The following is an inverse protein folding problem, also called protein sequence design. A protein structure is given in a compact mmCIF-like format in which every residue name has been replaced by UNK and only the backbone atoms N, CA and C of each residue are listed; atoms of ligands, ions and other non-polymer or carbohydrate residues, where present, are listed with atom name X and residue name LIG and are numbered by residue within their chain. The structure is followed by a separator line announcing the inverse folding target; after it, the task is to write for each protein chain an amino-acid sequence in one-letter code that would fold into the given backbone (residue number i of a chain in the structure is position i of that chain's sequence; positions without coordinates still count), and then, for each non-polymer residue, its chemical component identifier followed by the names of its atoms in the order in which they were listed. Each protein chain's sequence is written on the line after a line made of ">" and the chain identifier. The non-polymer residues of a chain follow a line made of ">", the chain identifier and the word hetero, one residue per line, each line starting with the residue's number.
data_IF_746871476582
#
_entry.id   IF_746871476582
#
_cell.length_a   1.000
_cell.length_b   1.000
_cell.length_c   1.000
_cell.angle_alpha   90.00
_cell.angle_beta   90.00
_cell.angle_gamma   90.00
#
_symmetry.space_group_name_H-M   'P 1'
#
loop_
_entity.id
_entity.type
_entity.pdbx_description
1 polymer ?
#
# COMPACT_ATOMS: atom_id res chain seq x y z
N UNK A 1 5.91 57.54 11.64
CA UNK A 1 6.89 56.43 11.64
C UNK A 1 6.23 55.23 10.54
N UNK A 2 7.18 55.03 9.46
CA UNK A 2 6.03 54.21 8.10
C UNK A 2 6.40 53.09 8.47
N UNK A 3 5.23 51.73 7.78
CA UNK A 3 5.81 50.92 7.59
C UNK A 3 6.62 49.90 6.25
N UNK A 4 7.22 49.07 6.67
CA UNK A 4 7.79 48.45 5.56
C UNK A 4 7.83 48.15 4.19
N UNK A 5 8.09 48.51 3.41
CA UNK A 5 8.53 48.11 2.45
C UNK A 5 9.35 47.07 1.83
N UNK A 6 9.18 45.75 1.64
CA UNK A 6 10.35 44.83 1.60
C UNK A 6 10.38 44.25 0.20
N UNK A 7 11.71 45.06 -0.33
CA UNK A 7 12.64 44.33 -1.53
C UNK A 7 12.39 43.27 -2.17
N UNK A 8 12.83 43.37 -3.52
CA UNK A 8 13.13 42.90 -4.12
C UNK A 8 14.40 42.47 -5.35
N UNK A 9 14.60 41.42 -5.43
CA UNK A 9 16.27 41.27 -5.85
C UNK A 9 17.20 41.33 -5.76
N UNK A 10 18.39 41.14 -6.02
CA UNK A 10 18.57 39.72 -7.12
C UNK A 10 19.24 38.69 -6.57
N UNK A 11 18.77 37.28 -7.59
CA UNK A 11 20.23 36.10 -7.89
C UNK A 11 20.12 35.74 -8.69
N UNK A 12 21.81 35.56 -8.93
CA UNK A 12 22.20 35.48 -10.53
C UNK A 12 22.35 33.68 -11.15
N UNK A 13 22.28 33.60 -12.20
CA UNK A 13 23.06 32.35 -12.60
C UNK A 13 23.91 33.09 -13.58
N UNK A 14 24.65 32.76 -13.73
CA UNK A 14 25.93 32.72 -14.95
C UNK A 14 26.23 31.07 -15.60
N UNK A 15 25.77 31.52 -17.13
CA UNK A 15 26.26 30.00 -17.72
C UNK A 15 27.20 30.38 -19.16
N UNK A 16 28.13 31.08 -19.35
CA UNK A 16 29.50 30.21 -20.36
C UNK A 16 28.74 30.70 -21.73
N UNK A 17 29.08 31.47 -22.81
CA UNK A 17 29.53 31.53 -23.71
C UNK A 17 30.49 30.76 -24.29
N UNK A 18 30.46 29.69 -25.48
CA UNK A 18 31.52 29.21 -25.89
C UNK A 18 31.41 29.41 -26.94
N UNK A 19 32.96 29.66 -28.01
CA UNK A 19 33.09 30.23 -28.98
C UNK A 19 32.93 29.83 -30.35
N UNK A 20 32.57 30.51 -31.44
CA UNK A 20 32.27 29.96 -32.80
C UNK A 20 32.82 28.90 -33.26
N UNK A 21 33.10 28.36 -34.49
CA UNK A 21 33.19 28.07 -35.51
C UNK A 21 32.21 26.83 -36.45
N UNK A 22 32.20 26.59 -37.55
CA UNK A 22 32.78 27.15 -38.92
C UNK A 22 31.88 26.60 -40.08
N UNK A 23 31.90 27.71 -41.02
CA UNK A 23 31.32 27.38 -42.22
C UNK A 23 30.60 25.88 -42.76
N UNK A 24 29.45 25.76 -43.35
CA UNK A 24 29.59 24.56 -44.08
C UNK A 24 28.24 25.31 -45.12
N UNK A 25 27.97 25.54 -46.69
CA UNK A 25 27.03 25.86 -47.44
C UNK A 25 25.94 24.94 -47.69
N UNK A 26 24.79 24.80 -47.29
CA UNK A 26 23.87 23.53 -47.89
C UNK A 26 22.57 24.21 -47.57
N UNK A 27 21.79 23.92 -48.64
CA UNK A 27 20.12 24.40 -48.33
C UNK A 27 19.38 23.15 -48.57
N UNK A 28 19.60 22.82 -46.91
CA UNK A 28 18.84 21.92 -45.95
C UNK A 28 17.23 21.98 -46.14
N UNK A 29 16.69 21.39 -46.87
CA UNK A 29 14.53 21.84 -46.95
C UNK A 29 14.34 21.58 -45.79
N UNK A 30 14.10 22.09 -44.79
CA UNK A 30 13.16 21.71 -43.78
C UNK A 30 11.56 21.67 -44.10
N UNK A 31 11.25 20.93 -43.54
CA UNK A 31 9.38 20.54 -43.33
C UNK A 31 9.11 21.78 -43.16
N UNK A 32 7.73 22.00 -43.56
CA UNK A 32 6.72 22.99 -42.98
C UNK A 32 6.77 23.26 -41.67
N UNK A 33 7.01 23.99 -40.81
CA UNK A 33 6.26 23.98 -39.39
C UNK A 33 5.09 24.31 -39.71
N UNK A 34 4.51 22.85 -38.84
CA UNK A 34 3.38 23.19 -38.17
C UNK A 34 2.77 24.27 -37.84
N UNK A 35 1.39 24.71 -37.73
CA UNK A 35 0.97 25.89 -36.84
C UNK A 35 1.57 25.50 -35.77
N UNK A 36 1.77 26.53 -34.43
CA UNK A 36 1.76 25.87 -32.89
C UNK A 36 0.32 26.29 -32.44
N UNK A 37 -0.05 24.71 -32.43
CA UNK A 37 -1.68 24.79 -31.82
C UNK A 37 -1.83 25.73 -30.58
N UNK A 38 -2.03 26.68 -30.33
CA UNK A 38 -2.15 27.30 -28.72
C UNK A 38 -3.29 26.45 -28.38
N UNK A 39 -2.52 25.56 -27.59
CA UNK A 39 -4.18 24.81 -26.80
C UNK A 39 -4.90 26.13 -25.68
N UNK A 40 -5.60 26.68 -26.20
CA UNK A 40 -6.74 27.25 -25.38
C UNK A 40 -7.49 26.73 -23.86
N UNK A 41 -6.63 26.74 -22.50
CA UNK A 41 -7.44 26.23 -21.84
C UNK A 41 -8.39 26.39 -21.65
N UNK A 42 -9.52 25.67 -21.91
CA UNK A 42 -11.02 25.41 -21.81
C UNK A 42 -11.05 25.36 -20.33
N UNK A 43 -11.63 26.20 -19.74
CA UNK A 43 -12.16 26.69 -18.02
C UNK A 43 -13.89 26.08 -18.31
N UNK A 44 -13.76 24.91 -17.81
CA UNK A 44 -15.17 24.11 -18.15
C UNK A 44 -15.80 25.05 -16.47
N UNK A 45 -16.77 26.03 -16.70
CA UNK A 45 -17.32 26.50 -15.52
C UNK A 45 -18.74 25.78 -15.09
N UNK A 46 -18.54 24.66 -14.37
CA UNK A 46 -19.71 24.33 -13.77
C UNK A 46 -20.49 24.76 -12.89
N UNK A 47 -21.98 25.34 -13.20
CA UNK A 47 -22.45 26.49 -12.46
C UNK A 47 -22.80 25.12 -11.24
N UNK A 48 -22.30 25.60 -10.00
CA UNK A 48 -22.50 25.25 -8.65
C UNK A 48 -24.65 25.27 -9.04
N UNK A 49 -24.87 24.62 -8.28
CA UNK A 49 -26.82 24.87 -7.74
C UNK A 49 -26.43 25.28 -6.44
N UNK A 50 -27.15 26.79 -6.31
CA UNK A 50 -27.25 27.21 -5.00
C UNK A 50 -28.29 26.34 -3.71
N UNK A 51 -27.53 26.16 -2.82
CA UNK A 51 -28.20 24.79 -2.06
C UNK A 51 -29.38 25.47 -1.34
N UNK A 52 -30.37 24.56 -1.25
CA UNK A 52 -31.76 25.36 -1.03
C UNK A 52 -31.74 25.24 1.12
N UNK A 53 -32.15 25.95 1.82
CA UNK A 53 -32.21 26.67 2.85
C UNK A 53 -31.78 24.91 4.21
N UNK A 54 -32.88 24.00 3.02
CA UNK A 54 -32.35 22.33 3.75
C UNK A 54 -31.59 21.56 3.37
N UNK A 55 -30.69 21.85 2.38
CA UNK A 55 -29.08 21.82 2.47
C UNK A 55 -28.41 22.15 2.86
N UNK A 56 -28.53 23.81 3.16
CA UNK A 56 -27.76 24.16 3.65
C UNK A 56 -27.32 23.81 5.12
N UNK A 57 -29.00 23.07 5.96
CA UNK A 57 -28.59 22.83 7.60
C UNK A 57 -28.02 21.51 7.41
N UNK A 58 -28.16 20.71 6.73
CA UNK A 58 -27.67 19.41 6.30
C UNK A 58 -26.26 19.23 6.34
N UNK A 59 -25.53 20.35 5.26
CA UNK A 59 -24.34 20.64 5.14
C UNK A 59 -23.31 21.09 6.17
N UNK A 60 -24.40 22.01 6.82
CA UNK A 60 -23.85 22.39 8.27
C UNK A 60 -23.71 21.29 9.10
N UNK A 61 -24.65 20.76 9.35
CA UNK A 61 -24.81 19.70 10.23
C UNK A 61 -23.56 18.61 9.76
N UNK A 62 -23.17 17.83 8.80
CA UNK A 62 -21.93 17.08 8.05
C UNK A 62 -20.26 17.81 8.41
N UNK A 63 -20.31 19.04 8.04
CA UNK A 63 -19.45 19.54 8.01
C UNK A 63 -19.33 20.14 9.72
N UNK A 64 -19.66 19.96 10.78
CA UNK A 64 -19.75 19.95 12.08
C UNK A 64 -19.98 18.53 12.63
N UNK A 65 -19.93 17.44 12.48
CA UNK A 65 -19.83 16.06 12.18
C UNK A 65 -18.23 15.79 11.60
N UNK A 66 -18.07 16.11 10.26
CA UNK A 66 -16.11 16.05 9.80
C UNK A 66 -15.31 16.26 10.99
N UNK A 67 -15.76 17.76 11.01
CA UNK A 67 -14.77 18.38 11.87
C UNK A 67 -14.36 17.21 13.37
N UNK A 68 -15.88 17.13 13.90
CA UNK A 68 -15.47 16.38 14.95
C UNK A 68 -14.94 14.75 15.04
N UNK A 69 -14.98 14.63 13.84
CA UNK A 69 -14.13 13.17 13.52
C UNK A 69 -12.67 13.28 13.11
N UNK A 70 -12.23 14.42 12.48
CA UNK A 70 -11.41 14.60 11.70
C UNK A 70 -9.81 14.44 13.07
N UNK A 71 -9.95 14.73 14.27
CA UNK A 71 -8.66 14.67 15.09
C UNK A 71 -8.51 13.29 14.92
N UNK A 72 -9.75 12.25 14.93
CA UNK A 72 -9.78 10.56 15.21
C UNK A 72 -9.39 10.17 13.65
N UNK A 73 -9.35 10.16 12.99
CA UNK A 73 -9.23 9.95 11.48
C UNK A 73 -7.74 10.42 11.28
N UNK A 74 -7.00 11.68 11.83
CA UNK A 74 -5.59 11.06 11.97
C UNK A 74 -4.80 10.80 12.59
N UNK A 75 -5.54 10.15 13.74
CA UNK A 75 -4.33 9.10 14.81
C UNK A 75 -4.92 8.03 14.34
N UNK A 76 -4.09 7.18 13.80
CA UNK A 76 -4.61 5.24 13.73
C UNK A 76 -4.97 4.37 15.00
N UNK A 77 -4.52 5.06 16.03
CA UNK A 77 -4.03 4.85 17.25
C UNK A 77 -5.33 5.46 18.42
N UNK A 78 -5.86 4.63 19.71
CA UNK A 78 -6.24 5.81 20.58
C UNK A 78 -4.87 5.98 21.43
N UNK A 79 -5.48 7.07 22.31
CA UNK A 79 -4.88 7.79 22.88
C UNK A 79 -4.82 6.97 24.27
N UNK A 80 -3.67 7.11 25.21
CA UNK A 80 -4.00 6.89 26.82
C UNK A 80 -4.90 7.02 27.51
N UNK A 81 -5.77 8.15 27.37
CA UNK A 81 -6.80 8.51 27.62
C UNK A 81 -8.09 7.86 27.22
N UNK A 82 -8.33 8.05 26.37
CA UNK A 82 -9.61 7.36 25.73
C UNK A 82 -9.52 5.83 25.84
N UNK A 83 -8.31 5.14 26.18
CA UNK A 83 -8.30 3.95 26.19
C UNK A 83 -8.60 3.83 27.74
N UNK A 84 -8.36 4.11 28.75
CA UNK A 84 -8.61 4.26 30.26
C UNK A 84 -10.22 4.57 30.28
N UNK A 85 -11.06 5.67 29.10
CA UNK A 85 -12.42 5.71 29.22
C UNK A 85 -12.91 4.83 28.41
N UNK A 86 -12.89 4.39 27.93
CA UNK A 86 -13.25 3.25 26.69
C UNK A 86 -12.83 1.38 28.08
N UNK A 87 -11.97 1.52 29.14
CA UNK A 87 -12.21 0.45 29.82
C UNK A 87 -13.50 0.54 31.00
N UNK A 88 -13.70 1.75 30.57
CA UNK A 88 -15.15 1.68 31.84
C UNK A 88 -15.95 1.60 31.61
N UNK A 89 -16.32 1.62 30.13
CA UNK A 89 -17.60 1.00 29.45
C UNK A 89 -17.28 -0.23 28.61
N UNK A 90 -15.92 -1.20 29.14
CA UNK A 90 -15.51 -2.23 28.46
C UNK A 90 -15.90 -2.44 27.48
N UNK A 91 -15.10 -1.69 26.23
CA UNK A 91 -15.32 -1.64 24.82
C UNK A 91 -13.84 -2.04 24.24
N UNK A 92 -13.24 -1.88 25.07
CA UNK A 92 -11.80 -2.57 24.84
C UNK A 92 -11.16 -3.77 25.39
N UNK A 93 -12.31 -5.21 26.05
CA UNK A 93 -11.58 -6.05 26.92
C UNK A 93 -11.00 -7.22 25.85
N UNK A 94 -11.70 -7.18 24.83
CA UNK A 94 -11.16 -8.12 23.43
C UNK A 94 -10.21 -7.64 22.52
N UNK A 95 -9.14 -7.19 22.81
CA UNK A 95 -8.53 -6.89 21.92
C UNK A 95 -6.58 -7.00 22.53
N UNK A 96 -6.78 -7.73 23.76
CA UNK A 96 -5.73 -8.40 24.59
C UNK A 96 -5.38 -9.61 24.00
N UNK A 97 -6.25 -10.63 23.63
CA UNK A 97 -5.84 -11.92 22.97
C UNK A 97 -5.69 -12.21 22.00
N UNK A 98 -4.84 -13.29 21.50
CA UNK A 98 -5.18 -13.90 20.32
C UNK A 98 -6.05 -15.29 20.39
N UNK A 99 -6.65 -14.83 19.36
CA UNK A 99 -7.69 -16.05 18.73
C UNK A 99 -7.81 -16.82 20.32
N UNK A 100 -8.64 -17.20 21.38
CA UNK A 100 -9.04 -17.97 22.25
C UNK A 100 -9.62 -19.31 21.01
N UNK A 101 -8.73 -20.48 21.44
CA UNK A 101 -9.53 -21.61 20.59
C UNK A 101 -10.76 -22.37 21.12
N UNK A 102 -11.82 -21.84 20.25
CA UNK A 102 -12.88 -22.26 20.99
C UNK A 102 -12.93 -23.55 21.65
N UNK A 103 -13.28 -23.70 23.19
CA UNK A 103 -13.66 -24.95 23.97
C UNK A 103 -14.11 -26.01 22.95
N UNK A 104 -13.92 -26.83 23.21
CA UNK A 104 -14.43 -28.39 22.31
C UNK A 104 -15.75 -28.15 22.98
N UNK A 105 -16.44 -28.19 23.84
CA UNK A 105 -17.64 -28.31 24.38
C UNK A 105 -18.26 -27.01 24.25
N UNK A 106 -18.01 -25.65 23.69
CA UNK A 106 -18.99 -25.12 23.24
C UNK A 106 -20.55 -25.41 22.48
N UNK A 107 -21.48 -25.21 22.86
CA UNK A 107 -22.47 -25.48 22.04
C UNK A 107 -22.93 -23.90 21.56
N UNK A 108 -22.87 -24.07 20.56
CA UNK A 108 -23.27 -22.47 19.68
C UNK A 108 -25.12 -22.25 20.21
N UNK A 109 -25.34 -21.22 20.78
CA UNK A 109 -26.81 -21.28 20.90
C UNK A 109 -27.51 -21.07 19.52
N UNK A 110 -29.18 -22.03 19.44
CA UNK A 110 -29.80 -21.60 18.03
C UNK A 110 -29.96 -20.57 17.95
N UNK A 111 -30.00 -19.35 17.15
CA UNK A 111 -30.80 -18.32 16.30
C UNK A 111 -31.32 -18.69 15.32
N UNK A 112 -32.94 -18.30 15.85
CA UNK A 112 -34.03 -18.33 15.26
C UNK A 112 -33.62 -17.28 13.80
N UNK A 113 -33.75 -17.57 12.79
CA UNK A 113 -33.53 -16.56 11.55
C UNK A 113 -34.63 -15.80 11.11
N UNK A 114 -35.44 -14.84 10.47
CA UNK A 114 -36.20 -14.44 9.82
C UNK A 114 -35.71 -15.01 8.45
N UNK A 115 -37.31 -15.33 7.75
CA UNK A 115 -37.07 -15.72 6.26
C UNK A 115 -36.49 -14.52 5.33
N UNK A 116 -36.51 -12.92 5.51
CA UNK A 116 -35.63 -12.24 5.68
C UNK A 116 -34.42 -12.21 5.51
N UNK A 117 -33.82 -12.52 6.81
CA UNK A 117 -32.62 -12.82 7.12
C UNK A 117 -31.65 -13.85 6.04
N UNK A 118 -32.69 -15.00 5.90
CA UNK A 118 -32.25 -16.35 5.10
C UNK A 118 -32.15 -15.70 3.73
N UNK A 119 -33.06 -14.69 3.07
CA UNK A 119 -32.99 -14.00 1.71
C UNK A 119 -31.89 -13.38 1.63
N UNK A 120 -31.42 -12.62 2.41
CA UNK A 120 -30.66 -11.97 2.42
C UNK A 120 -28.99 -12.93 2.35
N UNK A 121 -28.88 -13.62 3.30
CA UNK A 121 -27.47 -14.42 3.58
C UNK A 121 -27.88 -14.99 1.91
N UNK A 122 -28.53 -15.60 1.03
CA UNK A 122 -28.86 -16.49 -0.10
C UNK A 122 -28.19 -15.81 -1.35
N UNK A 123 -28.95 -14.13 -1.20
CA UNK A 123 -28.47 -13.18 -2.39
C UNK A 123 -26.79 -12.37 -2.06
N UNK A 124 -26.27 -12.75 -0.82
CA UNK A 124 -24.82 -12.28 -0.95
C UNK A 124 -24.10 -13.45 -1.49
N UNK A 125 -22.69 -12.79 -1.98
CA UNK A 125 -22.48 -14.11 -3.06
C UNK A 125 -21.01 -14.18 -1.85
N UNK A 126 -20.61 -15.59 -1.65
CA UNK A 126 -20.04 -16.31 -0.34
C UNK A 126 -18.86 -15.81 -1.51
N UNK A 127 -18.00 -14.97 -0.34
CA UNK A 127 -16.39 -14.96 -1.11
C UNK A 127 -15.71 -16.49 -0.18
N UNK A 128 -15.60 -17.46 -0.78
CA UNK A 128 -14.85 -18.40 -0.60
C UNK A 128 -13.38 -17.73 -0.04
N UNK A 129 -13.29 -17.59 0.75
CA UNK A 129 -11.73 -17.03 1.66
C UNK A 129 -11.24 -18.02 2.69
N UNK A 130 -11.91 -19.63 2.53
CA UNK A 130 -11.38 -20.67 3.47
C UNK A 130 -11.28 -22.11 2.39
N UNK A 131 -10.06 -21.64 1.92
CA UNK A 131 -9.49 -23.20 1.03
C UNK A 131 -8.15 -22.99 1.61
N UNK A 132 -7.56 -22.61 2.71
CA UNK A 132 -6.35 -23.19 3.21
C UNK A 132 -6.73 -24.03 4.41
N UNK A 133 -6.64 -25.14 4.11
CA UNK A 133 -6.46 -26.35 5.05
C UNK A 133 -7.72 -27.67 4.81
N UNK A 134 -7.89 -28.54 4.16
CA UNK A 134 -8.29 -30.01 3.75
C UNK A 134 -7.35 -30.76 2.60
N UNK A 135 -6.33 -30.93 3.01
CA UNK A 135 -5.31 -32.28 2.57
C UNK A 135 -6.00 -33.66 2.74
N UNK A 136 -6.74 -33.78 2.38
CA UNK A 136 -7.05 -35.68 2.13
C UNK A 136 -6.28 -36.21 1.25
N UNK A 137 -5.53 -37.08 1.24
CA UNK A 137 -5.02 -37.69 0.60
C UNK A 137 -5.76 -38.60 0.34
N UNK A 138 -5.88 -39.21 -1.05
CA UNK A 138 -5.75 -40.55 -1.60
C UNK A 138 -6.17 -40.11 -3.14
N UNK A 139 -5.82 -41.06 -4.38
CA UNK A 139 -6.06 -42.04 -5.48
C UNK A 139 -5.34 -41.02 -6.68
N UNK A 140 -4.78 -41.98 -7.58
CA UNK A 140 -4.18 -41.67 -8.58
C UNK A 140 -5.34 -41.35 -9.66
N UNK A 141 -5.75 -40.03 -10.57
CA UNK A 141 -6.19 -39.56 -11.75
C UNK A 141 -5.39 -38.77 -12.42
N UNK A 142 -5.07 -39.25 -13.68
CA UNK A 142 -4.06 -38.31 -14.41
C UNK A 142 -4.53 -36.99 -14.56
N UNK A 143 -3.29 -36.17 -14.19
CA UNK A 143 -2.79 -34.77 -14.01
C UNK A 143 -3.69 -34.31 -15.48
N UNK A 144 -4.95 -33.64 -15.34
CA UNK A 144 -5.47 -32.32 -16.30
C UNK A 144 -4.33 -31.12 -15.98
N UNK A 145 -3.58 -30.94 -16.69
CA UNK A 145 -2.53 -29.67 -16.45
C UNK A 145 -3.31 -28.17 -15.24
N UNK A 146 -2.81 -28.26 -14.10
CA UNK A 146 -3.27 -27.31 -13.15
C UNK A 146 -3.48 -25.92 -13.86
N UNK A 147 -4.96 -25.84 -13.95
CA UNK A 147 -5.32 -24.35 -14.76
C UNK A 147 -4.70 -23.32 -13.54
N UNK A 148 -4.00 -22.10 -13.94
CA UNK A 148 -3.28 -21.25 -12.77
C UNK A 148 -3.65 -21.09 -12.07
N UNK A 149 -3.38 -21.25 -10.71
CA UNK A 149 -4.17 -20.82 -9.70
C UNK A 149 -5.02 -19.20 -9.69
N UNK A 150 -5.59 -18.55 -9.28
CA UNK A 150 -5.96 -17.27 -8.98
C UNK A 150 -4.86 -16.06 -8.33
N UNK A 151 -3.95 -17.09 -7.59
CA UNK A 151 -2.24 -16.47 -7.16
C UNK A 151 -1.51 -16.33 -8.36
N UNK A 152 -1.36 -17.03 -8.96
CA UNK A 152 -0.29 -17.07 -10.31
C UNK A 152 -0.94 -16.21 -11.35
N UNK A 153 -2.40 -16.29 -11.78
CA UNK A 153 -3.20 -15.13 -12.49
C UNK A 153 -2.73 -13.29 -12.32
N UNK A 154 -2.77 -13.45 -10.72
CA UNK A 154 -2.67 -11.57 -10.39
C UNK A 154 -1.13 -12.17 -10.41
N UNK A 155 -0.02 -12.90 -10.40
CA UNK A 155 1.18 -12.88 -10.12
C UNK A 155 1.53 -12.22 -11.24
N UNK A 156 1.24 -12.52 -12.38
CA UNK A 156 1.24 -12.40 -14.14
C UNK A 156 0.56 -10.71 -14.32
N UNK A 157 -0.52 -10.54 -13.94
CA UNK A 157 -0.94 -9.47 -14.03
C UNK A 157 0.11 -8.34 -13.08
N UNK A 158 0.24 -8.55 -11.87
CA UNK A 158 1.45 -8.26 -11.17
C UNK A 158 2.55 -7.81 -11.65
N UNK A 159 2.96 -8.85 -12.29
CA UNK A 159 4.48 -8.96 -13.41
C UNK A 159 4.41 -8.11 -14.65
N UNK A 160 3.02 -7.90 -15.17
CA UNK A 160 2.67 -7.22 -16.35
C UNK A 160 2.84 -5.83 -15.92
N UNK A 161 2.03 -5.25 -15.02
CA UNK A 161 1.89 -3.94 -14.88
C UNK A 161 3.82 -3.30 -14.44
N UNK A 162 4.34 -4.30 -13.73
CA UNK A 162 5.43 -3.80 -13.12
C UNK A 162 6.65 -4.78 -14.38
N UNK A 163 6.44 -4.60 -15.30
CA UNK A 163 7.04 -4.53 -16.63
C UNK A 163 8.41 -3.19 -16.86
N UNK A 164 7.55 -2.23 -16.90
CA UNK A 164 8.55 -0.59 -16.83
C UNK A 164 9.38 -0.63 -15.77
N UNK A 165 10.92 -0.15 -15.96
CA UNK A 165 11.59 0.71 -14.80
C UNK A 165 10.71 1.80 -14.11
N UNK A 166 9.83 2.06 -14.86
CA UNK A 166 9.38 3.56 -13.77
C UNK A 166 8.26 2.92 -12.70
N UNK A 167 7.20 1.76 -13.24
CA UNK A 167 6.61 1.22 -12.51
C UNK A 167 7.10 0.57 -11.22
N UNK A 168 8.51 -0.33 -11.38
CA UNK A 168 8.99 -0.81 -10.63
C UNK A 168 9.63 0.28 -9.93
N UNK A 169 9.97 1.05 -9.82
CA UNK A 169 10.37 2.37 -9.04
C UNK A 169 9.53 2.66 -8.40
N UNK A 170 8.50 3.48 -8.37
CA UNK A 170 7.28 3.49 -8.00
C UNK A 170 6.60 2.43 -7.19
N UNK A 171 6.35 0.95 -7.45
CA UNK A 171 5.67 0.15 -6.73
C UNK A 171 7.07 -0.22 -5.60
N UNK A 172 8.55 0.14 -5.85
CA UNK A 172 9.30 0.10 -5.06
C UNK A 172 9.23 1.09 -3.76
N UNK A 173 9.20 2.45 -4.51
CA UNK A 173 8.97 3.51 -3.18
C UNK A 173 7.40 2.96 -2.75
N UNK A 174 6.31 2.48 -3.45
CA UNK A 174 4.98 2.62 -2.46
C UNK A 174 5.11 1.47 -1.56
N UNK A 175 5.64 0.77 -1.43
CA UNK A 175 5.73 -0.85 -0.85
C UNK A 175 6.88 -0.95 -0.01
N UNK A 176 8.30 -0.15 -0.41
CA UNK A 176 9.29 -0.09 0.76
C UNK A 176 8.66 1.03 1.83
N UNK A 177 7.75 0.78 2.86
CA UNK A 177 7.39 1.84 4.13
C UNK A 177 8.92 1.56 4.75
N UNK A 178 9.13 2.35 5.30
CA UNK A 178 10.12 2.47 6.21
C UNK A 178 9.62 2.63 7.83
N UNK A 179 8.69 2.56 8.08
CA UNK A 179 7.98 2.60 9.10
C UNK A 179 8.55 1.45 10.39
N UNK A 180 9.14 2.02 10.98
CA UNK A 180 9.76 1.09 12.33
C UNK A 180 8.70 0.37 13.25
N UNK A 181 7.70 1.11 13.24
CA UNK A 181 6.57 0.51 13.74
C UNK A 181 5.68 -0.65 13.24
N UNK A 182 5.83 -0.91 12.30
CA UNK A 182 4.77 -2.04 11.49
C UNK A 182 5.06 -3.64 11.94
N UNK A 183 4.84 -4.29 12.47
CA UNK A 183 4.79 -5.51 13.05
C UNK A 183 5.24 -6.38 12.01
N UNK A 184 4.67 -6.37 10.55
CA UNK A 184 5.63 -6.86 9.45
C UNK A 184 6.54 -5.69 8.48
N UNK A 185 7.53 -6.21 9.00
CA UNK A 185 8.63 -5.44 8.45
C UNK A 185 8.48 -5.88 7.06
N UNK A 186 7.81 -5.63 6.12
CA UNK A 186 7.08 -6.01 4.79
C UNK A 186 7.82 -6.54 3.87
N UNK A 187 9.24 -5.72 3.64
CA UNK A 187 10.11 -6.32 2.99
C UNK A 187 11.17 -6.84 3.56
N UNK A 188 11.48 -6.95 4.90
CA UNK A 188 12.27 -8.27 5.30
C UNK A 188 11.45 -9.00 5.36
N UNK A 189 10.19 -9.52 5.49
CA UNK A 189 9.31 -10.29 5.55
C UNK A 189 9.00 -10.85 4.06
N UNK A 190 8.93 -10.16 3.39
CA UNK A 190 8.96 -11.21 1.69
C UNK A 190 10.48 -11.39 1.29
N UNK A 191 11.43 -10.59 1.94
CA UNK A 191 13.05 -11.12 1.38
C UNK A 191 13.28 -12.33 2.11
N UNK A 192 12.77 -12.41 3.44
CA UNK A 192 13.15 -13.56 3.97
C UNK A 192 11.94 -14.85 3.79
N UNK A 193 10.95 -14.82 3.36
CA UNK A 193 10.09 -15.49 2.76
C UNK A 193 10.31 -16.63 1.42
N UNK A 194 11.31 -15.51 0.77
CA UNK A 194 12.19 -16.19 -0.30
C UNK A 194 13.21 -16.87 0.10
N UNK A 195 13.45 -17.17 1.31
CA UNK A 195 14.57 -17.89 1.52
C UNK A 195 14.18 -18.77 2.28
N UNK A 196 14.76 -20.09 2.27
CA UNK A 196 15.08 -21.88 2.71
C UNK A 196 14.72 -21.47 4.50
N UNK A 197 13.80 -21.34 5.26
CA UNK A 197 13.46 -21.18 6.62
C UNK A 197 14.79 -21.81 7.49
N UNK A 198 14.91 -23.58 6.56
CA UNK A 198 16.11 -24.41 7.65
C UNK A 198 17.45 -23.78 7.02
N UNK A 199 17.52 -23.02 5.97
CA UNK A 199 19.00 -22.16 5.68
C UNK A 199 19.17 -21.28 6.69
N UNK A 200 17.78 -20.53 6.90
CA UNK A 200 18.03 -19.19 7.97
C UNK A 200 17.98 -19.70 9.62
N UNK A 201 17.59 -20.77 9.89
CA UNK A 201 18.07 -21.40 11.27
C UNK A 201 19.52 -21.46 11.08
N UNK A 202 19.86 -22.52 10.07
CA UNK A 202 21.42 -23.01 10.20
C UNK A 202 21.87 -21.52 10.37
N UNK A 203 21.91 -20.72 9.76
CA UNK A 203 22.64 -18.99 9.76
C UNK A 203 22.53 -18.68 11.41
N UNK A 204 21.14 -18.83 11.85
CA UNK A 204 20.90 -18.51 13.31
C UNK A 204 22.60 -19.06 14.37
N UNK A 205 22.09 -20.51 14.08
CA UNK A 205 22.99 -21.64 14.84
C UNK A 205 24.95 -21.27 14.55
N UNK A 206 25.03 -20.61 13.26
CA UNK A 206 26.39 -20.42 12.94
C UNK A 206 26.88 -22.39 11.95
N UNK A 207 25.92 -22.13 11.53
CA UNK A 207 26.28 -23.81 10.77
C UNK A 207 26.16 -23.56 9.40
N UNK A 208 27.29 -23.63 8.47
CA UNK A 208 27.32 -23.62 7.09
C UNK A 208 26.40 -24.06 6.09
N UNK A 209 25.65 -22.38 5.68
CA UNK A 209 24.22 -22.34 4.99
C UNK A 209 24.56 -22.37 3.78
N UNK A 210 23.77 -22.05 2.88
CA UNK A 210 23.51 -21.69 1.41
C UNK A 210 23.04 -20.55 1.13
N UNK A 211 23.04 -19.46 2.04
CA UNK A 211 22.85 -17.82 1.87
C UNK A 211 23.68 -17.39 1.41
N UNK A 212 22.61 -15.97 0.55
CA UNK A 212 23.22 -15.39 0.18
C UNK A 212 24.53 -14.29 0.92
N UNK A 213 25.39 -13.93 0.66
CA UNK A 213 26.58 -13.46 1.24
C UNK A 213 25.94 -12.27 2.41
N UNK A 214 25.44 -10.86 1.81
CA UNK A 214 24.60 -10.34 2.38
C UNK A 214 23.46 -10.74 3.71
N UNK A 215 23.64 -12.19 3.99
CA UNK A 215 22.48 -12.45 5.13
C UNK A 215 22.98 -13.12 5.71
N UNK A 216 24.08 -13.51 5.23
CA UNK A 216 25.55 -14.31 6.51
C UNK A 216 25.93 -13.82 7.41
N UNK A 217 25.15 -12.98 8.44
CA UNK A 217 26.28 -12.54 9.48
C UNK A 217 26.80 -13.07 9.77
N UNK A 218 26.53 -14.30 10.29
CA UNK A 218 27.89 -15.61 11.48
C UNK A 218 28.66 -16.48 10.51
N UNK A 219 28.18 -16.79 9.41
CA UNK A 219 28.65 -17.85 8.52
C UNK A 219 29.95 -17.41 7.59
N UNK A 220 29.49 -16.13 6.96
CA UNK A 220 30.06 -15.52 5.94
C UNK A 220 31.67 -15.56 6.58
N UNK A 221 32.70 -15.03 5.96
CA UNK A 221 34.34 -14.97 5.09
C UNK A 221 34.42 -13.75 6.02
N UNK A 222 33.68 -13.18 6.26
CA UNK A 222 34.09 -11.34 6.53
C UNK A 222 33.46 -11.89 7.95
N UNK A 223 32.59 -12.34 8.41
CA UNK A 223 32.03 -12.90 10.17
C UNK A 223 32.89 -13.68 10.67
N UNK A 224 33.66 -14.08 9.80
CA UNK A 224 34.72 -15.23 11.00
C UNK A 224 35.71 -13.90 11.05
N UNK A 225 36.39 -13.42 10.40
CA UNK A 225 37.76 -12.27 10.52
C UNK A 225 37.87 -11.39 11.55
N UNK A 226 36.00 -11.04 11.93
CA UNK A 226 36.24 -9.86 13.11
C UNK A 226 36.24 -10.68 14.77
N UNK A 227 36.61 -11.78 14.53
CA UNK A 227 36.50 -12.36 16.02
C UNK A 227 38.20 -12.84 15.91
#
# INVERSE_FOLDING_TARGET
>A
TPPNSLDQSPSSASKRQRCTNSKSDGPISTPPISPRVQSQPLQITIPDAEPTKAEQKTLKLRRRYAERWRPKLQKPYPTKTEIKQAYQYKLMRHYIEPLAVPESNFVKPHIDRSPRVDKLRKDFPVLNTSSLGKVTTTENKAEPQPSPSPAEVQLEHNRAITKSKAARRSAWRNFSSREKDRIDRGREAMLASGLPQEELNREYEGKPNNLPGWRKKHTSVFAKRAK
#
